data_IF_051672313824
#
_entry.id   IF_051672313824
#
_cell.length_a   1.000
_cell.length_b   1.000
_cell.length_c   1.000
_cell.angle_alpha   90.00
_cell.angle_beta   90.00
_cell.angle_gamma   90.00
#
_symmetry.space_group_name_H-M   'P 1'
#
loop_
_entity.id
_entity.type
_entity.pdbx_description
1 polymer ?
#
# COMPACT_ATOMS: atom_id res chain seq x y z
N UNK A 1 2.48 -8.19 54.84
CA UNK A 1 3.26 -8.15 54.29
C UNK A 1 3.69 -7.96 52.44
N UNK A 2 3.26 -6.74 52.61
CA UNK A 2 4.72 -5.65 51.46
C UNK A 2 5.01 -6.35 50.01
N UNK A 3 3.92 -6.26 49.23
CA UNK A 3 3.96 -5.03 48.23
C UNK A 3 5.38 -5.30 47.15
N UNK A 4 4.80 -5.37 45.92
CA UNK A 4 5.51 -5.10 44.93
C UNK A 4 5.01 -4.11 43.39
N UNK A 5 4.77 -3.07 43.72
CA UNK A 5 5.61 -2.12 42.71
C UNK A 5 4.38 -2.39 41.46
N UNK A 6 3.59 -0.96 40.98
CA UNK A 6 3.04 -0.02 40.06
C UNK A 6 4.20 0.35 39.35
N UNK A 7 4.53 -0.18 37.79
CA UNK A 7 4.90 0.88 37.06
C UNK A 7 3.67 1.03 35.86
N UNK A 8 3.37 2.47 35.83
CA UNK A 8 3.31 3.09 34.85
C UNK A 8 4.27 3.96 33.81
N UNK A 9 3.64 4.58 33.01
CA UNK A 9 4.42 5.19 31.71
C UNK A 9 4.97 4.70 31.15
N UNK A 10 4.53 5.49 29.87
CA UNK A 10 5.69 5.63 29.20
C UNK A 10 4.41 6.40 27.82
N UNK A 11 4.05 7.42 28.06
CA UNK A 11 3.56 8.59 27.12
C UNK A 11 4.59 9.25 27.19
N UNK A 12 4.48 9.93 25.52
CA UNK A 12 4.80 10.66 25.16
C UNK A 12 6.12 10.57 23.62
N UNK A 13 5.48 10.66 22.83
CA UNK A 13 6.44 10.61 21.24
C UNK A 13 5.58 11.75 20.20
N UNK A 14 5.34 13.27 20.41
CA UNK A 14 5.78 13.94 19.54
C UNK A 14 4.54 13.37 18.02
N UNK A 15 3.85 13.97 18.21
CA UNK A 15 2.68 15.17 17.28
C UNK A 15 3.68 15.24 16.33
N UNK A 16 4.12 15.16 14.99
CA UNK A 16 4.97 15.89 14.13
C UNK A 16 3.72 16.49 13.00
N UNK A 17 3.37 17.81 13.14
CA UNK A 17 2.74 18.53 12.23
C UNK A 17 3.49 18.15 10.87
N UNK A 18 2.85 17.30 9.98
CA UNK A 18 3.13 17.00 8.32
C UNK A 18 2.47 18.90 7.87
N UNK A 19 3.73 19.93 8.69
CA UNK A 19 3.38 21.12 7.82
C UNK A 19 4.77 21.14 6.44
N UNK A 20 4.24 21.24 5.54
CA UNK A 20 5.05 21.22 4.43
C UNK A 20 4.48 21.02 2.38
N UNK A 21 3.43 21.75 2.61
CA UNK A 21 3.17 22.40 1.54
C UNK A 21 4.07 23.31 0.82
N UNK A 22 4.57 23.25 -0.30
CA UNK A 22 4.65 23.77 -1.20
C UNK A 22 3.15 24.43 -2.24
N UNK A 23 2.52 25.14 -1.72
CA UNK A 23 2.25 26.24 -2.71
C UNK A 23 2.66 26.21 -3.91
N UNK A 24 1.53 26.22 -4.71
CA UNK A 24 1.38 26.88 -6.10
C UNK A 24 2.55 27.40 -7.09
N UNK A 25 2.33 26.38 -7.85
CA UNK A 25 2.95 26.49 -9.87
C UNK A 25 1.98 26.77 -10.04
N UNK A 26 1.27 27.74 -10.28
CA UNK A 26 0.24 28.80 -11.03
C UNK A 26 1.40 29.04 -11.79
N UNK A 27 1.36 28.18 -13.01
CA UNK A 27 1.89 29.08 -14.49
C UNK A 27 0.65 29.44 -15.43
N UNK A 28 0.66 30.57 -14.89
CA UNK A 28 -0.28 31.15 -16.14
C UNK A 28 0.54 30.72 -17.49
N UNK A 29 -0.46 30.20 -18.12
CA UNK A 29 0.34 30.33 -19.97
C UNK A 29 -1.00 30.50 -20.41
N UNK A 30 -1.72 31.63 -20.12
CA UNK A 30 -2.39 32.24 -21.19
C UNK A 30 -1.61 33.35 -22.16
N UNK A 31 -1.96 33.35 -23.64
CA UNK A 31 -1.29 34.71 -24.82
C UNK A 31 -0.43 33.76 -25.64
N UNK A 32 -1.01 33.16 -26.16
CA UNK A 32 -0.84 32.91 -27.80
C UNK A 32 -1.11 31.74 -28.49
N UNK A 33 -2.12 32.52 -28.95
CA UNK A 33 -3.41 31.85 -29.62
C UNK A 33 -2.96 30.48 -30.60
N UNK A 34 -2.82 29.15 -30.34
CA UNK A 34 -2.59 28.10 -31.24
C UNK A 34 -3.70 27.57 -31.44
N UNK A 35 -4.56 27.01 -32.59
CA UNK A 35 -5.80 26.58 -32.68
C UNK A 35 -5.69 24.95 -32.42
N UNK A 36 -5.96 24.57 -31.43
CA UNK A 36 -5.83 22.82 -31.12
C UNK A 36 -6.02 22.30 -33.12
N UNK A 37 -5.77 21.48 -33.03
CA UNK A 37 -5.72 20.71 -34.21
C UNK A 37 -6.86 19.79 -34.12
N UNK A 38 -7.45 20.13 -34.11
CA UNK A 38 -9.37 19.21 -34.16
C UNK A 38 -9.10 17.78 -35.84
N UNK A 39 -8.80 16.90 -35.13
CA UNK A 39 -8.78 15.54 -36.20
C UNK A 39 -7.64 15.78 -37.47
N UNK A 40 -6.99 14.29 -37.56
CA UNK A 40 -6.12 14.13 -38.33
C UNK A 40 -6.01 12.72 -37.84
N UNK A 41 -7.03 11.26 -37.87
CA UNK A 41 -6.20 10.06 -37.39
C UNK A 41 -5.91 9.29 -39.33
N UNK A 42 -5.23 8.28 -38.98
CA UNK A 42 -4.42 7.13 -39.45
C UNK A 42 -3.16 8.01 -40.21
N UNK A 43 -2.01 6.86 -39.53
CA UNK A 43 -1.86 5.97 -40.21
C UNK A 43 -0.21 5.41 -39.90
N UNK A 44 -0.29 4.17 -39.24
CA UNK A 44 0.59 3.22 -39.18
C UNK A 44 1.19 3.08 -37.10
N UNK A 45 0.47 1.66 -37.42
CA UNK A 45 0.98 0.93 -35.76
C UNK A 45 2.59 0.44 -36.51
N UNK A 46 3.74 1.21 -35.58
CA UNK A 46 4.71 0.10 -35.44
C UNK A 46 4.44 -0.90 -34.78
N UNK A 47 4.70 -2.32 -35.46
CA UNK A 47 4.83 -3.42 -35.24
C UNK A 47 6.03 -3.84 -34.13
N UNK A 48 5.67 -4.18 -32.80
CA UNK A 48 6.93 -5.03 -32.20
C UNK A 48 7.41 -3.74 -31.28
N UNK A 49 6.81 -2.68 -30.23
CA UNK A 49 7.19 -2.59 -28.98
C UNK A 49 7.07 -3.85 -28.32
N UNK A 50 7.92 -4.75 -27.76
CA UNK A 50 7.67 -6.06 -27.72
C UNK A 50 7.61 -6.14 -25.67
N UNK A 51 7.00 -6.31 -25.13
CA UNK A 51 6.92 -6.14 -23.75
C UNK A 51 8.19 -6.64 -22.77
N UNK A 52 9.24 -5.73 -22.96
CA UNK A 52 10.29 -6.09 -21.80
C UNK A 52 9.98 -5.44 -20.83
N UNK A 53 9.31 -6.03 -20.06
CA UNK A 53 8.77 -5.45 -18.32
C UNK A 53 10.56 -6.50 -17.66
N UNK A 54 11.33 -5.47 -18.24
CA UNK A 54 12.74 -5.65 -17.68
C UNK A 54 12.39 -5.53 -16.32
N UNK A 55 12.73 -6.99 -15.66
CA UNK A 55 13.04 -7.45 -14.84
C UNK A 55 14.09 -6.65 -14.15
N UNK A 56 13.88 -5.27 -13.08
CA UNK A 56 14.55 -4.52 -12.22
C UNK A 56 14.90 -5.48 -11.11
N UNK A 57 16.30 -6.31 -11.07
CA UNK A 57 16.89 -6.80 -10.39
C UNK A 57 17.43 -5.67 -9.88
N UNK A 58 16.99 -4.83 -8.08
CA UNK A 58 17.66 -4.07 -7.99
C UNK A 58 16.93 -3.06 -6.54
N UNK A 59 17.34 -2.93 -5.52
CA UNK A 59 17.00 -2.84 -4.84
C UNK A 59 15.69 -1.51 -4.05
N UNK A 60 15.37 -1.31 -4.75
CA UNK A 60 14.39 -0.34 -5.78
C UNK A 60 13.44 -1.24 -5.62
N UNK A 61 13.17 -2.06 -6.00
CA UNK A 61 12.08 -2.91 -6.16
C UNK A 61 11.30 -3.56 -4.75
N UNK A 62 12.95 -3.66 -3.53
CA UNK A 62 12.82 -4.16 -2.95
C UNK A 62 12.18 -2.95 -1.76
N UNK A 63 12.82 -1.82 -1.89
CA UNK A 63 12.52 -0.08 -1.45
C UNK A 63 10.53 0.44 -1.74
N UNK A 64 10.21 -0.38 -2.86
CA UNK A 64 8.92 -0.38 -3.22
C UNK A 64 7.83 -1.05 -2.62
N UNK A 65 8.63 -2.72 -2.12
CA UNK A 65 8.18 -3.54 -0.95
C UNK A 65 7.70 -3.18 0.16
N UNK A 66 9.14 -2.41 0.35
CA UNK A 66 9.36 -1.59 1.86
C UNK A 66 8.11 -0.30 1.77
N UNK A 67 7.36 0.32 0.73
CA UNK A 67 6.47 0.39 0.75
C UNK A 67 5.19 -0.50 1.69
N UNK A 68 5.07 -0.27 2.91
CA UNK A 68 4.20 -0.94 3.53
C UNK A 68 3.10 -1.24 2.89
N UNK A 69 2.96 -2.82 2.69
CA UNK A 69 2.09 -3.72 2.41
C UNK A 69 0.98 -3.44 3.62
N UNK A 70 0.07 -2.99 3.25
CA UNK A 70 -1.04 -2.42 4.37
C UNK A 70 -2.39 -3.46 3.86
N UNK A 71 -3.21 -3.31 4.76
CA UNK A 71 -4.55 -3.63 4.53
C UNK A 71 -5.19 -3.06 3.35
N UNK A 72 -4.91 -2.13 2.76
CA UNK A 72 -5.56 -1.53 1.86
C UNK A 72 -4.88 -1.78 0.32
N UNK A 73 -3.61 -2.24 0.31
CA UNK A 73 -2.52 -3.07 -0.92
C UNK A 73 -3.32 -4.19 -1.40
N UNK A 74 -3.57 -5.16 -0.64
CA UNK A 74 -4.53 -6.08 -0.68
C UNK A 74 -5.54 -6.44 -1.24
N UNK A 75 -5.97 -7.52 -2.22
CA UNK A 75 -7.18 -7.04 -2.94
C UNK A 75 -8.45 -8.62 -2.64
N UNK A 76 -7.65 -9.42 -1.72
CA UNK A 76 -8.23 -10.40 -1.19
C UNK A 76 -8.04 -11.38 0.22
N UNK A 77 -8.81 -11.68 0.36
CA UNK A 77 -8.46 -12.41 1.90
C UNK A 77 -7.36 -13.49 2.07
N UNK A 78 -6.86 -14.15 0.67
CA UNK A 78 -5.41 -14.60 0.79
C UNK A 78 -4.43 -14.30 0.31
N UNK A 79 -4.91 -13.06 0.35
CA UNK A 79 -3.74 -12.04 -0.02
C UNK A 79 -3.31 -11.76 1.42
N UNK A 80 -4.30 -11.03 2.23
CA UNK A 80 -4.35 -10.73 3.99
C UNK A 80 -3.67 -11.93 4.40
N UNK A 81 -4.05 -12.96 4.21
CA UNK A 81 -3.45 -13.89 4.71
C UNK A 81 -1.90 -14.30 4.90
N UNK A 82 -1.77 -13.99 3.64
CA UNK A 82 -0.30 -14.25 3.14
C UNK A 82 0.58 -13.07 4.17
N UNK A 83 -0.02 -12.01 3.87
CA UNK A 83 0.28 -10.98 4.10
C UNK A 83 0.93 -10.79 6.27
N UNK A 84 0.12 -11.61 6.49
CA UNK A 84 -0.36 -11.49 8.02
C UNK A 84 0.82 -12.94 8.57
N UNK A 85 0.62 -13.63 8.27
CA UNK A 85 1.66 -14.67 8.04
C UNK A 85 3.20 -14.40 8.06
N UNK A 86 3.06 -13.45 7.00
CA UNK A 86 4.37 -12.92 6.37
C UNK A 86 5.35 -11.89 7.38
N UNK A 87 4.26 -11.97 8.39
CA UNK A 87 4.72 -10.84 9.66
C UNK A 87 4.49 -9.63 10.05
N UNK A 88 3.27 -9.29 8.79
CA UNK A 88 2.28 -8.21 9.07
C UNK A 88 1.52 -7.92 10.39
N UNK A 89 1.95 -8.12 11.55
CA UNK A 89 0.60 -8.60 12.90
C UNK A 89 -0.06 -7.61 13.29
N UNK A 90 0.00 -6.05 11.84
CA UNK A 90 -1.17 -5.16 12.08
C UNK A 90 -2.23 -5.42 11.73
N UNK A 91 -2.28 -6.32 10.87
CA UNK A 91 -3.17 -7.24 9.79
C UNK A 91 -4.01 -7.56 9.99
N UNK A 92 -3.95 -7.90 11.80
CA UNK A 92 -5.08 -8.42 12.67
C UNK A 92 -4.64 -6.83 13.96
N UNK A 93 -4.94 -6.09 13.86
CA UNK A 93 -4.94 -4.92 14.77
C UNK A 93 -5.78 -5.59 16.61
N UNK A 94 -6.77 -5.96 16.25
CA UNK A 94 -7.29 -5.94 17.27
C UNK A 94 -7.28 -7.26 17.88
N UNK A 95 -7.04 -8.45 17.01
CA UNK A 95 -6.47 -9.69 17.99
C UNK A 95 -7.83 -10.56 17.86
N UNK A 96 -8.32 -10.37 17.16
CA UNK A 96 -10.15 -11.40 16.89
C UNK A 96 -10.04 -12.56 16.48
N UNK A 97 -8.79 -12.75 15.47
CA UNK A 97 -8.18 -13.73 14.36
C UNK A 97 -8.40 -13.03 12.75
N UNK A 98 -9.19 -12.07 12.02
CA UNK A 98 -9.53 -11.38 11.39
C UNK A 98 -8.38 -10.33 10.26
N UNK A 99 -7.52 -11.21 9.86
CA UNK A 99 -6.98 -9.49 8.98
C UNK A 99 -7.36 -9.03 8.08
N UNK A 100 -7.30 -7.88 8.05
CA UNK A 100 -7.59 -7.11 6.94
C UNK A 100 -8.66 -7.26 6.75
N UNK A 101 -9.95 -6.95 7.84
CA UNK A 101 -11.32 -7.08 7.36
C UNK A 101 -12.51 -6.44 6.47
N UNK A 102 -11.62 -5.38 5.61
CA UNK A 102 -12.06 -4.70 4.46
C UNK A 102 -12.13 -5.91 3.17
N UNK A 103 -11.18 -7.13 3.54
CA UNK A 103 -11.76 -8.07 2.40
C UNK A 103 -11.68 -9.57 3.12
N UNK A 104 -11.48 -9.99 4.27
CA UNK A 104 -11.83 -11.05 4.84
C UNK A 104 -13.27 -11.15 6.49
N UNK A 105 -13.89 -11.75 5.52
CA UNK A 105 -15.24 -11.49 6.53
C UNK A 105 -15.43 -12.14 7.43
N UNK A 106 -14.69 -13.52 7.64
CA UNK A 106 -15.13 -14.41 9.19
C UNK A 106 -13.74 -14.95 9.70
N UNK A 107 -13.30 -15.04 10.95
CA UNK A 107 -12.40 -16.29 10.77
C UNK A 107 -12.63 -17.29 10.50
N UNK A 108 -13.84 -18.10 10.12
CA UNK A 108 -13.34 -19.12 9.41
C UNK A 108 -13.16 -19.32 8.61
N UNK A 109 -13.29 -18.32 7.45
CA UNK A 109 -12.84 -18.24 6.12
C UNK A 109 -11.06 -18.29 6.37
N UNK A 110 -10.85 -17.31 7.22
CA UNK A 110 -9.23 -16.90 7.44
C UNK A 110 -8.85 -18.65 7.71
N UNK A 111 -9.19 -19.11 8.78
CA UNK A 111 -8.77 -20.28 9.27
C UNK A 111 -8.65 -21.58 8.01
N UNK A 112 -9.87 -21.56 7.53
CA UNK A 112 -9.48 -21.96 6.12
C UNK A 112 -8.55 -21.90 5.17
N UNK A 113 -8.28 -20.95 5.07
CA UNK A 113 -7.13 -20.21 4.29
C UNK A 113 -5.81 -20.18 4.58
N UNK A 114 -5.34 -20.40 6.18
CA UNK A 114 -4.33 -21.08 6.59
C UNK A 114 -3.90 -22.10 6.48
N UNK A 115 -5.33 -23.00 6.94
CA UNK A 115 -4.91 -24.46 6.98
C UNK A 115 -4.65 -24.93 5.46
N UNK A 116 -5.11 -24.21 4.20
CA UNK A 116 -4.77 -24.20 2.97
C UNK A 116 -3.26 -23.68 2.69
N UNK A 117 -2.78 -23.09 3.34
CA UNK A 117 -1.41 -22.47 3.02
C UNK A 117 0.10 -22.94 4.09
N UNK A 118 -0.52 -23.27 5.14
CA UNK A 118 0.37 -24.18 6.18
C UNK A 118 0.96 -23.19 6.88
N UNK A 119 0.42 -22.03 7.34
CA UNK A 119 0.55 -21.06 8.62
C UNK A 119 -0.48 -20.90 9.27
#
# INVERSE_FOLDING_TARGET
MTDHRSTPTQTHGSDLPWRGRPALALAVCLLLGAPWPTTAWAAGDPPGAQSGAGQIPSPLGELLLAQRRTCKSVSSCEEAVRLWCGGYSRADGDNDGIPCENVCHSKREVDAIRAQIGC
#
